data_IF_997855858449
#
_entry.id   IF_997855858449
#
_cell.length_a   1.000
_cell.length_b   1.000
_cell.length_c   1.000
_cell.angle_alpha   90.00
_cell.angle_beta   90.00
_cell.angle_gamma   90.00
#
_symmetry.space_group_name_H-M   'P 1'
#
loop_
_entity.id
_entity.type
_entity.pdbx_description
1 polymer ?
#
# COMPACT_ATOMS: atom_id res chain seq x y z
N UNK A 1 29.83 13.30 73.10
CA UNK A 1 30.26 13.84 72.04
C UNK A 1 31.01 13.03 71.45
N UNK A 2 30.52 12.26 69.83
CA UNK A 2 31.71 11.25 69.29
C UNK A 2 31.69 12.12 67.85
N UNK A 3 32.70 12.23 67.51
CA UNK A 3 33.16 12.89 66.03
C UNK A 3 33.98 11.88 64.92
N UNK A 4 33.30 11.96 63.78
CA UNK A 4 33.76 11.12 62.65
C UNK A 4 35.45 11.41 62.29
N UNK A 5 35.81 10.43 61.51
CA UNK A 5 37.34 11.08 60.71
C UNK A 5 36.80 12.53 60.01
N UNK A 6 35.91 12.68 59.13
CA UNK A 6 35.58 14.00 58.24
C UNK A 6 35.14 15.24 59.57
N UNK A 7 35.50 15.10 61.16
CA UNK A 7 35.10 16.30 62.17
C UNK A 7 33.18 16.42 62.06
N UNK A 8 32.77 15.42 61.55
CA UNK A 8 31.35 15.62 62.15
C UNK A 8 30.74 14.72 63.45
N UNK A 9 30.24 15.80 63.89
CA UNK A 9 29.27 14.59 65.23
C UNK A 9 28.59 13.78 64.72
N UNK A 10 28.45 12.24 65.22
CA UNK A 10 27.72 11.65 65.11
C UNK A 10 26.60 11.88 66.17
N UNK A 11 25.44 11.84 65.03
CA UNK A 11 24.25 11.58 66.19
C UNK A 11 23.47 10.25 66.14
N UNK A 12 22.58 10.22 67.04
CA UNK A 12 22.05 9.41 67.01
C UNK A 12 20.46 10.08 66.75
N UNK A 13 19.72 9.28 65.87
CA UNK A 13 18.39 10.02 65.23
C UNK A 13 17.54 8.85 66.16
N UNK A 14 16.15 9.47 66.42
CA UNK A 14 14.38 9.46 66.90
C UNK A 14 13.94 9.08 65.43
N UNK A 15 12.98 8.47 65.34
CA UNK A 15 12.16 8.46 64.07
C UNK A 15 10.95 8.68 65.06
N UNK A 16 9.99 9.92 65.02
CA UNK A 16 8.68 9.73 65.97
C UNK A 16 7.86 9.72 64.41
N UNK A 17 6.54 9.19 65.05
CA UNK A 17 5.53 8.91 64.28
C UNK A 17 4.16 9.18 64.71
N UNK A 18 2.62 9.42 64.27
CA UNK A 18 1.78 9.74 64.46
C UNK A 18 0.94 8.17 65.62
N UNK A 19 0.97 8.40 66.39
CA UNK A 19 0.81 7.05 67.82
C UNK A 19 -0.29 7.23 68.53
N UNK A 20 -1.18 6.69 68.70
CA UNK A 20 -2.04 5.96 69.90
C UNK A 20 -1.56 6.35 71.11
N UNK A 21 -1.80 7.57 72.05
CA UNK A 21 -1.16 7.56 73.21
C UNK A 21 -2.58 7.93 73.90
N UNK A 22 -2.53 7.41 75.36
CA UNK A 22 -3.63 7.56 76.60
C UNK A 22 -3.26 9.35 76.76
N UNK A 23 -4.75 9.62 76.86
CA UNK A 23 -5.09 11.22 77.06
C UNK A 23 -4.91 11.66 78.88
N UNK A 24 -4.10 12.15 79.29
CA UNK A 24 -4.16 12.71 80.42
C UNK A 24 -5.12 13.69 80.53
N UNK A 25 -5.84 13.82 80.88
CA UNK A 25 -7.27 14.82 80.87
C UNK A 25 -6.90 15.82 82.08
N UNK A 26 -6.37 15.24 83.30
CA UNK A 26 -5.83 16.02 84.40
C UNK A 26 -5.49 17.33 84.37
N UNK A 27 -5.50 18.30 84.61
CA UNK A 27 -4.94 19.56 84.33
C UNK A 27 -4.02 20.04 85.58
N UNK A 28 -4.07 19.29 86.35
CA UNK A 28 -2.91 20.14 87.40
C UNK A 28 -1.60 19.06 87.24
N UNK A 29 -1.84 17.61 86.52
CA UNK A 29 -0.35 16.87 85.96
C UNK A 29 0.23 17.83 85.26
N UNK A 30 2.15 17.57 85.53
CA UNK A 30 2.92 18.03 84.26
C UNK A 30 2.67 17.00 83.47
N UNK A 31 2.14 16.12 82.82
CA UNK A 31 1.91 15.41 81.68
C UNK A 31 0.77 16.02 81.43
N UNK A 32 -0.09 16.79 81.16
CA UNK A 32 -1.34 17.24 81.08
C UNK A 32 -1.21 16.89 78.64
N UNK A 33 -1.98 16.05 78.93
CA UNK A 33 -2.25 16.28 77.02
C UNK A 33 -3.78 15.16 76.55
N UNK A 34 -4.40 16.24 76.41
CA UNK A 34 -5.82 15.65 76.53
C UNK A 34 -6.29 15.11 74.93
N UNK A 35 -5.68 15.12 74.22
CA UNK A 35 -5.40 13.97 72.75
C UNK A 35 -5.39 12.77 73.36
N UNK A 36 -5.10 12.20 72.27
CA UNK A 36 -5.87 10.59 72.32
C UNK A 36 -4.44 10.02 70.83
N UNK A 37 -3.82 11.26 70.59
CA UNK A 37 -2.84 10.74 69.74
C UNK A 37 -1.52 11.68 69.86
N UNK A 38 -0.53 11.45 69.53
CA UNK A 38 0.83 12.01 69.58
C UNK A 38 1.44 11.51 68.99
N UNK A 39 2.95 12.80 68.51
CA UNK A 39 4.32 12.37 67.43
C UNK A 39 4.65 11.71 68.98
N UNK A 40 5.14 10.28 68.77
CA UNK A 40 6.00 9.26 69.70
C UNK A 40 7.06 8.61 68.79
N UNK A 41 8.12 8.37 69.77
CA UNK A 41 8.80 7.34 69.18
C UNK A 41 8.92 5.79 68.73
N UNK A 42 9.00 5.62 67.56
CA UNK A 42 8.37 4.49 66.97
C UNK A 42 9.78 3.94 66.78
N UNK A 43 10.82 4.47 66.00
CA UNK A 43 11.98 3.88 65.90
C UNK A 43 13.37 4.60 65.77
N UNK A 44 14.38 3.65 65.94
CA UNK A 44 15.86 4.55 66.52
C UNK A 44 16.90 4.22 65.42
N UNK A 45 17.57 5.46 64.70
CA UNK A 45 18.71 4.86 63.78
C UNK A 45 20.11 4.66 65.13
N UNK A 46 20.29 3.62 65.24
CA UNK A 46 21.87 3.02 66.20
C UNK A 46 22.87 2.58 64.76
N UNK A 47 24.61 3.43 65.50
CA UNK A 47 25.33 3.02 64.86
C UNK A 47 25.19 1.56 64.45
N UNK A 48 25.07 1.33 63.44
CA UNK A 48 25.30 -0.40 63.66
C UNK A 48 26.53 -0.87 63.36
N UNK A 49 27.55 -0.60 64.10
CA UNK A 49 28.72 -1.32 64.01
C UNK A 49 29.01 -2.37 62.87
N UNK A 50 30.16 -2.13 62.08
CA UNK A 50 30.52 -3.11 61.08
C UNK A 50 30.11 -3.59 60.04
N UNK A 51 28.61 -2.82 59.31
CA UNK A 51 27.71 -3.18 58.62
C UNK A 51 28.63 -2.95 57.15
N UNK A 52 27.99 -3.36 55.87
CA UNK A 52 28.21 -2.86 55.08
C UNK A 52 28.02 -1.68 54.58
N UNK A 53 28.89 -0.22 54.34
CA UNK A 53 28.99 1.23 54.87
C UNK A 53 28.91 1.85 55.60
N UNK A 54 29.08 1.11 56.75
CA UNK A 54 28.90 2.46 57.54
C UNK A 54 27.24 3.00 57.83
N UNK A 55 26.38 2.55 57.35
CA UNK A 55 24.85 3.03 57.07
C UNK A 55 24.48 2.74 59.03
N UNK A 56 23.23 3.67 59.64
CA UNK A 56 23.15 3.28 60.80
C UNK A 56 21.73 2.53 60.59
N UNK A 57 21.67 1.46 61.48
CA UNK A 57 20.40 0.20 61.05
C UNK A 57 19.02 1.33 62.02
N UNK A 58 17.89 1.34 61.27
CA UNK A 58 16.99 1.69 62.10
C UNK A 58 16.12 0.60 63.07
N UNK A 59 15.80 0.28 64.15
CA UNK A 59 15.45 -0.34 65.18
C UNK A 59 14.21 0.17 65.26
N UNK A 60 13.00 -0.80 65.30
CA UNK A 60 11.39 -0.51 65.35
C UNK A 60 11.94 -0.62 66.78
N UNK A 61 10.65 0.06 67.70
CA UNK A 61 10.37 -0.44 69.05
C UNK A 61 8.57 -0.56 68.79
N UNK A 62 8.42 0.07 68.17
CA UNK A 62 6.57 0.33 67.53
C UNK A 62 6.25 0.48 65.70
N UNK A 63 5.25 -0.29 65.83
CA UNK A 63 4.79 -0.16 64.68
C UNK A 63 4.48 1.22 64.18
N UNK A 64 4.68 1.42 62.98
CA UNK A 64 4.09 2.69 62.25
C UNK A 64 2.87 2.73 61.95
N UNK A 65 1.72 3.61 62.50
CA UNK A 65 0.50 3.75 62.51
C UNK A 65 0.36 4.08 61.00
N UNK A 66 0.00 3.36 59.26
CA UNK A 66 -0.40 3.73 58.65
C UNK A 66 -1.91 4.07 58.48
N UNK A 67 -2.72 5.17 57.89
CA UNK A 67 -3.56 5.45 57.39
C UNK A 67 -4.32 4.39 56.26
N UNK A 68 -3.47 4.12 55.50
CA UNK A 68 -4.02 3.26 54.17
C UNK A 68 -2.96 1.99 53.68
N UNK A 69 -2.38 1.53 55.04
CA UNK A 69 -1.09 1.01 54.55
C UNK A 69 0.40 1.54 54.31
N UNK A 70 1.37 1.11 54.63
CA UNK A 70 2.91 1.71 53.55
C UNK A 70 2.50 2.32 52.06
N UNK A 71 2.79 3.25 51.95
CA UNK A 71 2.68 3.94 50.68
C UNK A 71 3.93 3.42 49.72
N UNK A 72 3.65 3.00 48.14
CA UNK A 72 4.82 2.79 47.52
C UNK A 72 5.73 4.06 47.14
N UNK A 73 6.80 3.97 47.11
CA UNK A 73 7.88 4.80 46.75
C UNK A 73 7.85 5.80 45.46
N UNK A 74 6.95 4.36 44.90
CA UNK A 74 6.79 4.98 43.49
C UNK A 74 5.32 4.61 42.73
N UNK A 75 4.88 5.69 42.25
CA UNK A 75 3.59 5.18 41.40
C UNK A 75 3.65 3.94 40.59
N UNK A 76 2.81 3.49 40.22
CA UNK A 76 2.37 2.23 39.47
C UNK A 76 2.57 2.25 37.95
N UNK A 77 2.68 3.71 36.98
CA UNK A 77 3.00 3.74 35.91
C UNK A 77 4.32 4.58 35.82
N UNK A 78 4.84 4.43 36.89
CA UNK A 78 6.38 5.57 37.06
C UNK A 78 6.09 7.02 37.42
N UNK A 79 7.05 7.57 37.50
CA UNK A 79 6.72 9.09 37.54
C UNK A 79 6.50 9.83 36.43
N UNK A 80 6.97 9.15 35.47
CA UNK A 80 6.93 9.80 34.07
C UNK A 80 5.90 9.10 33.33
N UNK A 81 5.25 7.98 33.39
CA UNK A 81 4.64 6.72 32.90
C UNK A 81 5.37 6.37 32.14
N UNK A 82 6.77 6.11 32.61
CA UNK A 82 7.45 5.06 31.93
C UNK A 82 7.38 3.01 31.64
N UNK A 83 6.94 2.84 33.13
CA UNK A 83 6.12 1.65 33.03
C UNK A 83 5.04 1.37 32.18
N UNK A 84 3.69 2.37 32.48
CA UNK A 84 3.16 1.96 31.27
C UNK A 84 3.13 3.03 30.45
N UNK A 85 3.82 1.83 29.67
CA UNK A 85 3.97 2.34 27.69
C UNK A 85 2.82 1.47 27.00
N UNK A 86 2.38 2.85 26.01
CA UNK A 86 1.04 3.26 25.34
C UNK A 86 1.43 2.57 24.07
N UNK A 87 1.03 1.09 24.10
CA UNK A 87 1.06 -0.24 22.71
C UNK A 87 -0.04 0.74 22.06
N UNK A 88 -0.55 1.81 22.73
CA UNK A 88 -1.82 2.05 21.14
C UNK A 88 -1.13 2.95 20.06
N UNK A 89 -0.35 3.60 20.64
CA UNK A 89 -0.23 4.53 19.46
C UNK A 89 0.99 3.85 18.78
N UNK A 90 1.75 3.09 18.95
CA UNK A 90 2.68 2.27 18.47
C UNK A 90 2.05 1.64 17.02
N UNK A 91 1.16 0.70 17.79
CA UNK A 91 -0.07 -0.27 16.32
C UNK A 91 -0.61 0.83 15.66
N UNK A 92 -1.26 2.12 15.79
CA UNK A 92 -1.54 2.86 15.06
C UNK A 92 -0.75 3.36 13.59
N UNK A 93 0.24 3.66 14.29
CA UNK A 93 1.18 4.29 13.48
C UNK A 93 1.79 3.44 12.41
N UNK A 94 1.99 1.60 12.93
CA UNK A 94 2.36 0.54 12.10
C UNK A 94 1.12 0.49 11.13
N UNK A 95 -0.34 0.47 11.61
CA UNK A 95 -1.19 -0.20 11.04
C UNK A 95 -1.32 1.27 9.35
N UNK A 96 -1.09 2.71 9.92
CA UNK A 96 -1.40 3.21 8.59
C UNK A 96 0.09 3.38 7.45
N UNK A 97 1.20 2.86 8.23
CA UNK A 97 2.14 2.75 7.34
C UNK A 97 1.75 1.66 6.49
N UNK A 98 1.53 0.43 7.09
CA UNK A 98 1.11 -0.81 6.03
C UNK A 98 -0.31 -0.12 5.21
N UNK A 99 -0.61 0.35 5.11
CA UNK A 99 -2.09 0.61 4.44
C UNK A 99 -1.53 1.53 3.45
N UNK A 100 -0.63 2.92 3.33
CA UNK A 100 -0.13 3.33 2.44
C UNK A 100 1.11 2.96 1.30
N UNK A 101 1.75 1.67 1.62
CA UNK A 101 2.40 0.32 1.41
C UNK A 101 0.99 0.05 0.43
N UNK A 102 0.40 -0.70 1.00
CA UNK A 102 -0.76 -1.45 -0.13
C UNK A 102 -1.45 -0.50 -1.00
N UNK A 103 -1.99 0.75 -0.89
CA UNK A 103 -2.24 1.91 -1.98
C UNK A 103 -1.28 2.07 -2.73
N UNK A 104 -0.24 2.55 -2.69
CA UNK A 104 0.53 2.52 -3.49
C UNK A 104 1.28 1.37 -4.46
N UNK A 105 1.26 0.43 -3.57
CA UNK A 105 1.34 -0.71 -4.54
C UNK A 105 0.64 -1.56 -5.29
N UNK A 106 -0.80 -1.02 -4.75
CA UNK A 106 -2.50 -1.11 -5.70
C UNK A 106 -2.63 0.13 -6.95
N UNK A 107 -1.75 1.00 -6.61
CA UNK A 107 -1.76 1.95 -7.97
C UNK A 107 -0.54 1.68 -8.70
N UNK A 108 0.31 1.51 -8.51
CA UNK A 108 1.48 0.97 -9.28
C UNK A 108 1.13 -0.51 -10.28
N UNK A 109 0.66 -1.27 -9.43
CA UNK A 109 0.01 -2.77 -10.04
C UNK A 109 -1.06 -2.34 -11.09
N UNK A 110 -2.23 -1.28 -10.57
CA UNK A 110 -3.32 -0.66 -11.98
C UNK A 110 -3.33 -0.36 -12.69
N UNK A 111 -1.52 0.68 -12.73
CA UNK A 111 -1.09 1.72 -13.58
C UNK A 111 -0.11 0.15 -14.67
N UNK A 112 0.38 -0.45 -14.12
CA UNK A 112 0.87 -1.54 -14.65
C UNK A 112 0.15 -2.58 -15.88
N UNK A 113 -1.03 -3.00 -14.98
CA UNK A 113 -2.32 -3.58 -15.80
C UNK A 113 -3.08 -2.69 -16.70
N UNK A 114 -2.95 -1.59 -16.54
CA UNK A 114 -3.61 -0.60 -17.33
C UNK A 114 -2.66 -0.10 -18.73
N UNK A 115 -1.63 0.10 -18.46
CA UNK A 115 -0.34 0.04 -19.65
C UNK A 115 -0.60 -1.31 -20.59
N UNK A 116 -0.19 -2.39 -19.79
CA UNK A 116 -0.37 -3.58 -20.80
C UNK A 116 -1.34 -4.23 -21.61
N UNK A 117 -2.46 -3.66 -20.83
CA UNK A 117 -3.90 -3.87 -21.25
C UNK A 117 -4.15 -3.26 -22.85
N UNK A 118 -4.06 -1.25 -22.37
CA UNK A 118 -3.49 -0.64 -23.50
C UNK A 118 -3.02 -0.97 -24.65
N UNK A 119 -1.50 -1.55 -24.52
CA UNK A 119 -0.60 -1.80 -25.29
C UNK A 119 -1.25 -3.36 -26.66
N UNK A 120 -1.84 -4.37 -25.62
CA UNK A 120 -2.73 -5.28 -26.13
C UNK A 120 -3.54 -5.03 -26.86
N UNK A 121 -4.60 -4.09 -26.55
CA UNK A 121 -5.91 -3.62 -27.51
C UNK A 121 -5.16 -2.47 -28.43
N UNK A 122 -4.33 -2.03 -28.73
CA UNK A 122 -3.64 -1.02 -29.81
C UNK A 122 -3.02 -2.26 -30.75
N UNK A 123 -1.88 -3.52 -30.24
CA UNK A 123 -1.70 -4.45 -31.38
C UNK A 123 -2.87 -5.09 -31.67
N UNK A 124 -3.85 -5.27 -31.46
CA UNK A 124 -5.47 -5.54 -32.08
C UNK A 124 -5.94 -5.24 -33.24
N UNK A 125 -5.64 -3.88 -33.10
CA UNK A 125 -6.23 -3.05 -34.36
C UNK A 125 -4.87 -2.96 -35.32
N UNK A 126 -3.62 -3.00 -34.61
CA UNK A 126 -2.83 -2.65 -36.09
C UNK A 126 -3.06 -3.33 -37.52
N UNK A 127 -4.13 -4.80 -37.51
CA UNK A 127 -4.51 -5.52 -38.69
C UNK A 127 -5.80 -5.12 -38.79
N UNK A 128 -6.67 -4.07 -38.84
CA UNK A 128 -7.75 -4.49 -38.76
C UNK A 128 -7.92 -3.24 -39.37
N UNK A 129 -8.15 -2.92 -40.88
CA UNK A 129 -8.65 -1.89 -41.68
C UNK A 129 -10.37 -1.46 -41.39
N UNK A 130 -10.37 -0.31 -40.62
CA UNK A 130 -11.75 0.19 -40.86
C UNK A 130 -12.74 -0.03 -42.14
N UNK A 131 -13.56 -0.24 -42.24
CA UNK A 131 -14.22 -0.59 -43.05
C UNK A 131 -14.91 0.89 -44.17
N UNK A 132 -15.01 1.79 -43.00
CA UNK A 132 -14.65 3.53 -43.17
C UNK A 132 -14.00 3.70 -44.04
N UNK A 133 -12.52 3.35 -44.06
CA UNK A 133 -11.43 3.77 -44.64
C UNK A 133 -11.23 3.68 -46.19
N UNK A 134 -11.97 2.03 -46.31
CA UNK A 134 -12.16 1.74 -47.55
C UNK A 134 -13.73 1.62 -48.67
N UNK A 135 -13.54 2.86 -49.20
CA UNK A 135 -14.18 3.39 -50.40
C UNK A 135 -14.51 2.47 -51.41
N UNK A 136 -15.54 1.42 -51.49
CA UNK A 136 -15.86 0.64 -52.75
C UNK A 136 -16.72 1.29 -53.86
N UNK A 137 -15.66 1.25 -54.97
CA UNK A 137 -16.18 2.25 -55.73
C UNK A 137 -17.67 1.68 -56.31
N UNK A 138 -18.66 0.65 -56.23
CA UNK A 138 -19.76 0.15 -56.34
C UNK A 138 -20.33 -0.31 -55.20
N UNK A 139 -21.61 0.21 -54.71
CA UNK A 139 -22.26 -0.59 -54.20
C UNK A 139 -23.75 -0.49 -53.91
N UNK A 140 -23.84 -0.85 -55.76
CA UNK A 140 -25.26 -1.48 -55.97
C UNK A 140 -24.65 -2.15 -57.79
N UNK A 141 -26.05 -2.69 -57.80
CA UNK A 141 -26.36 -3.65 -59.02
C UNK A 141 -26.55 -2.96 -60.25
N UNK A 142 -25.40 -1.74 -60.27
CA UNK A 142 -25.55 -0.64 -61.59
C UNK A 142 -24.82 -1.27 -62.78
N UNK A 143 -24.68 -1.61 -64.01
CA UNK A 143 -24.10 -1.72 -65.28
C UNK A 143 -23.14 -1.03 -65.62
N UNK A 144 -21.66 -2.23 -65.18
CA UNK A 144 -20.22 -1.14 -65.77
C UNK A 144 -19.41 -1.30 -66.76
N UNK A 145 -20.45 -1.15 -68.17
CA UNK A 145 -19.75 -1.27 -69.35
C UNK A 145 -19.34 0.02 -69.56
N UNK A 146 -19.59 1.28 -68.85
CA UNK A 146 -18.98 2.74 -69.23
C UNK A 146 -17.80 3.23 -68.77
N UNK A 147 -17.30 2.55 -67.06
CA UNK A 147 -16.21 2.44 -66.83
C UNK A 147 -14.65 2.06 -67.27
N UNK A 148 -14.96 1.18 -68.38
CA UNK A 148 -13.42 0.46 -69.24
C UNK A 148 -13.30 1.72 -70.05
N UNK A 149 -11.85 2.20 -69.49
CA UNK A 149 -11.35 3.13 -71.03
C UNK A 149 -11.58 2.47 -72.23
N UNK A 150 -11.57 2.93 -73.45
CA UNK A 150 -12.31 2.62 -74.52
C UNK A 150 -10.95 1.93 -75.16
N UNK A 151 -10.79 0.54 -75.11
CA UNK A 151 -9.85 -0.46 -75.61
C UNK A 151 -10.08 -1.37 -75.06
N UNK A 152 -10.97 -2.40 -76.09
CA UNK A 152 -11.28 -4.10 -75.84
C UNK A 152 -10.13 -4.83 -75.13
N UNK A 153 -9.00 -4.31 -74.95
CA UNK A 153 -7.67 -5.39 -74.33
C UNK A 153 -7.59 -6.40 -72.82
N UNK A 154 -8.64 -5.47 -71.76
CA UNK A 154 -8.78 -5.72 -70.30
C UNK A 154 -9.54 -6.35 -70.37
N UNK A 155 -10.53 -6.85 -71.13
CA UNK A 155 -11.83 -7.61 -70.85
C UNK A 155 -11.31 -9.40 -70.63
N UNK A 156 -10.19 -10.08 -71.50
CA UNK A 156 -9.76 -11.46 -71.81
C UNK A 156 -9.02 -11.61 -70.46
N UNK A 157 -8.38 -10.97 -69.54
CA UNK A 157 -7.53 -11.39 -68.60
C UNK A 157 -7.95 -12.31 -68.06
N UNK A 158 -7.47 -13.71 -67.04
CA UNK A 158 -7.97 -14.55 -66.64
C UNK A 158 -8.26 -13.86 -65.15
N UNK A 159 -8.04 -12.83 -64.55
CA UNK A 159 -8.55 -12.42 -63.53
C UNK A 159 -10.02 -12.07 -63.51
N UNK A 160 -10.32 -12.05 -64.72
CA UNK A 160 -11.96 -11.80 -64.91
C UNK A 160 -12.60 -12.74 -65.51
N UNK A 161 -12.21 -13.45 -65.83
CA UNK A 161 -12.78 -15.12 -66.40
C UNK A 161 -12.20 -16.32 -66.04
N UNK A 162 -12.84 -16.72 -65.08
CA UNK A 162 -12.65 -17.68 -64.09
C UNK A 162 -12.90 -18.91 -65.07
N UNK A 163 -12.23 -20.04 -64.58
CA UNK A 163 -12.58 -21.45 -65.50
C UNK A 163 -13.94 -22.01 -65.88
N UNK A 164 -14.83 -21.67 -64.50
CA UNK A 164 -16.00 -22.16 -64.95
C UNK A 164 -17.01 -20.87 -65.45
N UNK A 165 -17.80 -21.41 -66.35
CA UNK A 165 -18.72 -20.62 -67.38
C UNK A 165 -19.63 -19.69 -66.52
N UNK A 166 -19.66 -20.05 -65.41
CA UNK A 166 -20.38 -19.19 -64.40
C UNK A 166 -19.41 -17.80 -64.04
N UNK A 167 -20.65 -16.48 -64.88
CA UNK A 167 -19.98 -14.93 -64.64
C UNK A 167 -20.46 -15.02 -63.21
N UNK A 168 -20.05 -15.39 -61.88
CA UNK A 168 -19.73 -15.00 -60.51
C UNK A 168 -19.13 -13.42 -60.74
N UNK A 169 -19.80 -12.44 -60.88
CA UNK A 169 -19.09 -11.58 -60.64
C UNK A 169 -18.08 -10.17 -61.28
N UNK A 170 -18.84 -9.72 -61.87
CA UNK A 170 -18.42 -7.86 -62.37
C UNK A 170 -17.22 -7.64 -62.02
N UNK A 171 -16.29 -7.46 -63.30
CA UNK A 171 -14.99 -7.41 -63.01
C UNK A 171 -14.64 -5.92 -62.48
N UNK A 172 -15.21 -5.19 -61.65
CA UNK A 172 -14.74 -4.35 -60.95
C UNK A 172 -15.48 -4.03 -59.74
N UNK A 173 -15.94 -5.37 -59.22
CA UNK A 173 -16.41 -5.32 -58.29
C UNK A 173 -15.18 -5.73 -56.71
N UNK A 174 -14.05 -5.82 -57.09
CA UNK A 174 -13.36 -6.12 -56.23
C UNK A 174 -12.31 -4.81 -56.54
N UNK A 175 -12.82 -3.36 -56.59
CA UNK A 175 -11.88 -2.71 -56.59
C UNK A 175 -12.48 -1.52 -55.61
N UNK A 176 -11.42 -0.89 -55.41
CA UNK A 176 -11.80 -0.11 -53.92
C UNK A 176 -10.66 1.07 -53.84
N UNK A 177 -11.05 2.01 -53.29
CA UNK A 177 -10.05 3.34 -52.90
C UNK A 177 -9.38 3.13 -51.62
N UNK A 178 -8.28 2.68 -50.74
CA UNK A 178 -7.88 2.98 -49.69
C UNK A 178 -6.60 4.27 -49.35
N UNK A 179 -7.25 5.12 -48.94
CA UNK A 179 -6.10 6.23 -48.43
C UNK A 179 -5.63 7.04 -49.39
N UNK A 180 -6.89 7.44 -50.87
CA UNK A 180 -6.40 7.63 -51.95
C UNK A 180 -5.47 6.84 -52.79
N UNK A 181 -5.01 5.59 -52.62
CA UNK A 181 -4.99 4.47 -53.67
C UNK A 181 -5.61 3.65 -53.95
N UNK A 182 -5.75 3.07 -55.25
CA UNK A 182 -6.63 2.09 -55.72
C UNK A 182 -5.76 0.51 -55.25
N UNK A 183 -6.69 -0.19 -55.09
CA UNK A 183 -5.97 -1.21 -54.47
C UNK A 183 -7.54 -2.71 -55.21
N UNK A 184 -6.92 -3.71 -54.68
CA UNK A 184 -7.50 -4.94 -55.27
C UNK A 184 -8.07 -5.23 -53.69
N UNK A 185 -9.19 -5.37 -53.60
CA UNK A 185 -10.03 -6.28 -52.99
C UNK A 185 -10.22 -7.89 -53.09
N UNK A 186 -9.55 -8.94 -52.09
CA UNK A 186 -9.50 -10.08 -52.34
C UNK A 186 -10.99 -10.72 -51.15
N UNK A 187 -12.17 -11.17 -51.26
CA UNK A 187 -12.89 -11.60 -50.21
C UNK A 187 -12.40 -13.12 -50.00
N UNK A 188 -12.07 -13.45 -48.95
CA UNK A 188 -11.87 -14.95 -48.52
C UNK A 188 -12.71 -15.43 -47.72
N UNK A 189 -13.19 -16.09 -48.09
CA UNK A 189 -14.45 -17.20 -47.78
C UNK A 189 -13.95 -18.38 -46.88
N UNK A 190 -14.02 -18.06 -45.27
CA UNK A 190 -13.51 -19.11 -44.38
C UNK A 190 -14.51 -19.79 -44.38
N UNK A 191 -14.58 -21.42 -44.33
CA UNK A 191 -15.53 -21.99 -44.15
C UNK A 191 -15.69 -22.54 -42.55
N UNK A 192 -14.68 -22.00 -41.57
CA UNK A 192 -14.90 -22.31 -40.22
C UNK A 192 -14.49 -20.94 -39.76
N UNK A 193 -14.93 -20.79 -38.30
CA UNK A 193 -14.71 -19.56 -37.65
C UNK A 193 -13.28 -18.91 -37.63
N UNK A 194 -12.98 -17.67 -38.08
CA UNK A 194 -11.80 -17.18 -38.12
C UNK A 194 -10.99 -17.21 -37.18
N UNK A 195 -9.74 -18.17 -36.80
CA UNK A 195 -9.57 -18.77 -35.82
C UNK A 195 -8.38 -17.29 -35.19
N UNK A 196 -8.64 -16.98 -34.05
CA UNK A 196 -8.19 -15.52 -33.25
C UNK A 196 -6.60 -15.48 -33.37
N UNK A 197 -5.76 -14.97 -33.86
CA UNK A 197 -4.40 -14.70 -34.66
C UNK A 197 -3.80 -14.68 -32.79
N UNK A 198 -2.78 -15.32 -33.13
CA UNK A 198 -1.93 -15.82 -31.51
C UNK A 198 -1.05 -14.43 -31.40
N UNK A 199 -0.82 -14.10 -30.18
CA UNK A 199 -0.11 -13.23 -29.98
C UNK A 199 1.08 -12.79 -30.76
N UNK A 200 2.04 -13.90 -30.82
CA UNK A 200 3.50 -13.94 -31.40
C UNK A 200 3.01 -13.44 -33.28
N UNK A 201 2.33 -14.06 -33.86
CA UNK A 201 2.14 -13.65 -34.91
C UNK A 201 1.26 -12.14 -35.30
N UNK A 202 0.16 -11.60 -34.12
CA UNK A 202 0.09 -9.67 -34.08
C UNK A 202 1.55 -8.84 -33.67
N UNK A 203 2.24 -9.70 -33.20
CA UNK A 203 3.46 -8.79 -32.91
C UNK A 203 4.69 -8.56 -34.25
N UNK A 204 4.74 -9.94 -34.75
CA UNK A 204 5.17 -9.99 -36.12
C UNK A 204 4.77 -9.00 -37.12
N UNK A 205 3.64 -9.30 -37.32
CA UNK A 205 2.82 -8.38 -38.22
C UNK A 205 2.83 -6.99 -37.97
N UNK A 206 3.00 -6.30 -36.64
CA UNK A 206 2.99 -5.11 -36.46
C UNK A 206 4.97 -4.57 -36.82
N UNK A 207 5.55 -5.75 -36.52
CA UNK A 207 7.06 -5.41 -37.27
C UNK A 207 7.15 -5.12 -38.55
N UNK A 208 6.17 -6.33 -39.64
CA UNK A 208 6.23 -6.36 -40.76
C UNK A 208 5.88 -5.21 -41.66
N UNK A 209 4.64 -4.57 -40.81
CA UNK A 209 3.91 -3.10 -41.52
C UNK A 209 5.05 -1.87 -41.02
N UNK A 210 5.78 -1.85 -39.85
CA UNK A 210 6.36 -0.77 -39.69
C UNK A 210 8.01 -0.91 -40.56
N UNK A 211 8.07 -2.11 -41.47
CA UNK A 211 9.23 -2.32 -42.10
C UNK A 211 8.70 -2.04 -43.79
N UNK A 212 7.71 -1.64 -44.05
CA UNK A 212 7.24 -1.74 -45.29
C UNK A 212 7.21 -0.39 -45.89
N UNK A 213 7.96 -0.53 -46.91
CA UNK A 213 8.96 0.16 -47.78
C UNK A 213 7.96 1.06 -48.98
N UNK A 214 7.77 2.30 -49.12
CA UNK A 214 6.98 3.00 -50.17
C UNK A 214 6.58 2.40 -51.50
N UNK A 215 7.79 1.66 -51.57
CA UNK A 215 7.88 1.05 -53.09
C UNK A 215 7.74 -0.98 -53.26
N UNK A 216 7.74 -1.48 -51.97
CA UNK A 216 7.11 -2.90 -51.96
C UNK A 216 5.74 -2.95 -51.49
N UNK A 217 5.34 -3.74 -52.15
CA UNK A 217 3.41 -4.19 -51.86
C UNK A 217 3.59 -4.31 -50.31
N UNK A 218 2.45 -3.11 -50.07
CA UNK A 218 1.94 -3.66 -48.41
C UNK A 218 1.21 -5.04 -48.47
N UNK A 219 1.34 -6.17 -47.26
CA UNK A 219 0.04 -7.20 -47.08
C UNK A 219 -0.56 -6.04 -45.99
N UNK A 220 -1.71 -6.03 -46.34
CA UNK A 220 -2.96 -5.64 -45.18
C UNK A 220 -3.84 -6.56 -44.73
N UNK A 221 -4.30 -7.05 -43.98
CA UNK A 221 -5.27 -8.08 -43.56
C UNK A 221 -6.36 -7.60 -43.35
N UNK A 222 -8.24 -8.32 -43.68
CA UNK A 222 -9.03 -8.08 -43.00
C UNK A 222 -9.58 -9.45 -42.32
#
# INVERSE_FOLDING_TARGET
>A
MRINEHGDAKGNYTLLSWQAVEPVRTKGDGNYYPLDHALDITAMFVDGGEGQNNMPKLVFHKPIVWIDGPTRDQPDCGFHGELCRDYGGYISFISFILFFIVLIGGAISAGFVYRSRKFEKELAMIWKIEGREVQRLMQGNASTTSLFPDGNDMGDHAWYTGPDNEKKGSGLRGVAYYKGTLVALKELTFSRKPRELTRTSKIEMRVMRQLTHPNINSFMGE
#
